data_IF_620299743037
#
_entry.id   IF_620299743037
#
_cell.length_a   1.000
_cell.length_b   1.000
_cell.length_c   1.000
_cell.angle_alpha   90.00
_cell.angle_beta   90.00
_cell.angle_gamma   90.00
#
_symmetry.space_group_name_H-M   'P 1'
#
loop_
_entity.id
_entity.type
_entity.pdbx_description
1 polymer ?
#
# COMPACT_ATOMS: atom_id res chain seq x y z
N UNK A 1 10.91 -15.31 -16.04
CA UNK A 1 9.59 -15.70 -16.06
C UNK A 1 9.02 -15.82 -14.85
N UNK A 2 8.59 -14.91 -14.02
CA UNK A 2 8.41 -14.97 -12.65
C UNK A 2 6.82 -15.07 -12.17
N UNK A 3 5.78 -16.03 -12.30
CA UNK A 3 4.58 -16.27 -12.45
C UNK A 3 4.36 -16.91 -11.24
N UNK A 4 4.29 -17.20 -9.97
CA UNK A 4 3.77 -18.04 -9.09
C UNK A 4 4.99 -17.92 -8.00
N UNK A 5 4.82 -17.12 -6.89
CA UNK A 5 5.42 -17.03 -5.81
C UNK A 5 5.25 -17.98 -4.62
N UNK A 6 5.95 -19.30 -4.98
CA UNK A 6 5.70 -20.33 -3.95
C UNK A 6 4.51 -21.22 -4.04
N UNK A 7 3.34 -20.62 -3.97
CA UNK A 7 2.83 -21.64 -4.30
C UNK A 7 1.25 -21.04 -4.72
N UNK A 8 -0.06 -21.66 -4.42
CA UNK A 8 -1.33 -20.45 -4.98
C UNK A 8 -1.63 -20.13 -3.59
N UNK A 9 -1.03 -20.32 -2.42
CA UNK A 9 -1.80 -19.35 -1.30
C UNK A 9 -0.25 -18.73 -0.62
N UNK A 10 -0.14 -18.17 -0.09
CA UNK A 10 0.57 -17.48 1.05
C UNK A 10 1.27 -18.63 2.22
N UNK A 11 0.74 -19.50 2.21
CA UNK A 11 1.24 -20.90 3.37
C UNK A 11 2.03 -21.40 2.87
N UNK A 12 1.65 -22.11 1.32
CA UNK A 12 2.15 -22.71 0.52
C UNK A 12 3.47 -21.98 0.05
N UNK A 13 3.62 -20.27 -0.33
CA UNK A 13 4.92 -19.65 -0.28
C UNK A 13 5.38 -20.01 0.53
N UNK A 14 5.03 -19.70 2.26
CA UNK A 14 6.35 -19.58 3.23
C UNK A 14 6.60 -21.37 3.06
N UNK A 15 5.82 -21.93 2.85
CA UNK A 15 6.42 -23.69 3.24
C UNK A 15 7.21 -24.55 2.21
N UNK A 16 7.37 -23.36 1.06
CA UNK A 16 8.42 -23.67 -0.78
C UNK A 16 9.13 -23.01 -1.33
N UNK A 17 9.14 -21.62 -0.37
CA UNK A 17 9.84 -20.66 -1.00
C UNK A 17 11.26 -20.81 0.01
N UNK A 18 12.54 -21.20 -0.79
CA UNK A 18 13.94 -21.08 -0.31
C UNK A 18 14.41 -19.37 -0.08
N UNK A 19 15.15 -19.95 1.35
CA UNK A 19 15.60 -18.05 2.20
C UNK A 19 16.30 -17.35 0.58
N UNK A 20 17.10 -18.17 -0.24
CA UNK A 20 17.69 -17.34 -1.43
C UNK A 20 16.80 -16.19 -2.01
N UNK A 21 15.91 -17.59 -2.46
CA UNK A 21 14.98 -16.67 -3.68
C UNK A 21 13.92 -15.64 -2.97
N UNK A 22 13.84 -15.76 -1.64
CA UNK A 22 12.97 -14.76 -0.77
C UNK A 22 13.86 -13.59 -0.76
N UNK A 23 15.38 -13.76 -0.80
CA UNK A 23 16.24 -12.62 -0.76
C UNK A 23 16.18 -11.96 -2.01
N UNK A 24 15.88 -12.77 -2.88
CA UNK A 24 15.89 -12.04 -4.38
C UNK A 24 14.56 -11.16 -4.79
N UNK A 25 13.76 -11.52 -4.42
CA UNK A 25 12.15 -11.27 -3.97
C UNK A 25 12.37 -10.33 -3.27
N UNK A 26 12.91 -9.74 -2.09
CA UNK A 26 13.14 -8.64 -1.38
C UNK A 26 13.49 -7.44 -2.05
N UNK A 27 15.40 -7.77 -2.95
CA UNK A 27 15.97 -7.43 -3.44
C UNK A 27 14.97 -6.63 -5.44
N UNK A 28 14.26 -7.33 -5.30
CA UNK A 28 13.65 -7.65 -6.33
C UNK A 28 12.57 -6.38 -6.36
N UNK A 29 11.41 -6.04 -4.99
CA UNK A 29 10.60 -5.28 -4.46
C UNK A 29 11.61 -3.90 -4.29
N UNK A 30 12.66 -4.14 -3.36
CA UNK A 30 13.14 -2.40 -3.04
C UNK A 30 13.62 -2.07 -4.56
N UNK A 31 13.88 -2.63 -5.53
CA UNK A 31 14.52 -1.75 -7.19
C UNK A 31 13.27 -1.33 -7.41
N UNK A 32 11.88 -2.42 -7.88
CA UNK A 32 10.54 -2.10 -8.53
C UNK A 32 9.66 -2.04 -8.18
N UNK A 33 9.75 -1.57 -6.50
CA UNK A 33 7.87 -1.48 -5.87
C UNK A 33 7.71 -2.93 -5.66
N UNK A 34 5.84 -2.39 -4.78
CA UNK A 34 5.20 -3.46 -4.81
C UNK A 34 5.26 -4.34 -5.94
N UNK A 35 5.00 -6.12 -5.00
CA UNK A 35 4.07 -7.03 -6.04
C UNK A 35 2.71 -6.97 -6.60
N UNK A 36 2.47 -6.09 -5.66
CA UNK A 36 0.72 -5.67 -6.11
C UNK A 36 0.77 -4.81 -7.28
N UNK A 37 0.90 -5.19 -9.07
CA UNK A 37 0.84 -4.67 -9.67
C UNK A 37 -0.56 -3.58 -9.77
N UNK A 38 -1.58 -4.06 -9.64
CA UNK A 38 -3.40 -3.62 -9.50
C UNK A 38 -3.11 -2.37 -8.41
N UNK A 39 -2.45 -1.95 -7.22
CA UNK A 39 -2.26 -1.33 -6.49
C UNK A 39 -0.76 0.01 -7.10
N UNK A 40 -0.53 -0.54 -7.79
CA UNK A 40 0.70 0.71 -8.14
C UNK A 40 -0.16 0.94 -9.70
N UNK A 41 -1.15 0.35 -10.32
CA UNK A 41 -1.89 1.03 -11.38
C UNK A 41 -2.83 1.88 -10.55
N UNK A 42 -3.65 1.51 -10.00
CA UNK A 42 -4.78 2.14 -9.48
C UNK A 42 -4.48 3.88 -8.57
N UNK A 43 -2.53 3.84 -7.84
CA UNK A 43 -1.83 4.66 -7.27
C UNK A 43 -1.76 5.44 -8.77
N UNK A 44 -1.24 5.16 -10.23
CA UNK A 44 -0.68 5.88 -11.03
C UNK A 44 -2.39 6.80 -11.21
N UNK A 45 -3.61 5.71 -11.36
CA UNK A 45 -4.35 6.34 -12.32
C UNK A 45 -5.12 7.56 -11.35
N UNK A 46 -4.74 7.58 -10.33
CA UNK A 46 -5.32 8.50 -8.99
C UNK A 46 -4.56 9.40 -9.03
N UNK A 47 -3.20 9.45 -8.92
CA UNK A 47 -2.41 10.72 -9.95
C UNK A 47 -3.09 11.82 -10.60
N UNK A 48 -3.15 10.67 -11.77
CA UNK A 48 -3.74 11.41 -12.83
C UNK A 48 -5.31 11.91 -12.70
N UNK A 49 -6.09 11.62 -12.09
CA UNK A 49 -7.15 11.99 -11.96
C UNK A 49 -7.22 13.21 -11.07
N UNK A 50 -6.14 13.37 -9.89
CA UNK A 50 -5.83 14.48 -8.80
C UNK A 50 -5.71 15.56 -9.67
N UNK A 51 -4.13 15.49 -10.44
CA UNK A 51 -3.32 16.04 -11.40
C UNK A 51 -4.91 17.11 -12.41
N UNK A 52 -5.87 16.56 -13.06
CA UNK A 52 -6.44 16.90 -13.73
C UNK A 52 -7.34 17.30 -13.24
N UNK A 53 -7.83 17.05 -12.11
CA UNK A 53 -9.07 18.02 -10.84
C UNK A 53 -8.35 18.83 -10.68
N UNK A 54 -7.24 19.41 -10.42
CA UNK A 54 -6.56 20.36 -9.70
C UNK A 54 -6.24 21.16 -11.32
N UNK A 55 -6.04 20.95 -12.18
CA UNK A 55 -6.21 21.46 -13.46
C UNK A 55 -7.40 22.16 -13.87
N UNK A 56 -8.37 21.89 -13.75
CA UNK A 56 -9.68 22.09 -13.56
C UNK A 56 -10.56 22.58 -12.59
N UNK A 57 -9.50 22.81 -11.26
CA UNK A 57 -9.97 23.89 -10.33
C UNK A 57 -10.75 23.19 -9.16
N UNK A 58 -10.32 21.39 -9.44
CA UNK A 58 -10.62 21.29 -8.15
C UNK A 58 -9.99 21.05 -6.86
N UNK A 59 -10.85 20.50 -5.62
CA UNK A 59 -10.21 20.41 -4.75
C UNK A 59 -9.62 19.08 -4.29
N UNK A 60 -10.14 18.10 -4.88
CA UNK A 60 -9.93 16.34 -4.24
C UNK A 60 -8.59 16.25 -3.99
N UNK A 61 -8.40 15.54 -3.19
CA UNK A 61 -7.01 14.72 -3.19
C UNK A 61 -6.55 13.68 -3.42
N UNK A 62 -5.64 13.34 -3.70
CA UNK A 62 -5.06 11.87 -4.00
C UNK A 62 -5.70 10.78 -3.61
N UNK A 63 -6.37 11.04 -2.43
CA UNK A 63 -6.73 10.08 -1.55
C UNK A 63 -8.31 9.80 -2.01
N UNK A 64 -9.00 10.71 -2.19
CA UNK A 64 -10.20 10.85 -3.18
C UNK A 64 -10.37 9.62 -3.76
N UNK A 65 -9.71 9.43 -4.85
CA UNK A 65 -9.36 9.13 -5.81
C UNK A 65 -8.78 7.07 -5.72
N UNK A 66 -8.40 7.32 -4.43
CA UNK A 66 -7.97 5.73 -4.14
C UNK A 66 -8.84 4.34 -3.44
N UNK A 67 -9.45 3.96 -4.67
CA UNK A 67 -11.15 3.04 -4.13
C UNK A 67 -10.71 1.89 -3.14
N UNK A 68 -9.35 1.59 -3.15
CA UNK A 68 -8.78 0.54 -1.84
C UNK A 68 -7.82 0.28 -0.62
N UNK A 69 -7.99 1.98 -0.53
CA UNK A 69 -7.35 2.20 0.74
C UNK A 69 -7.81 1.01 2.00
N UNK A 70 -7.01 0.54 2.48
CA UNK A 70 -7.18 0.39 4.45
C UNK A 70 -7.31 1.29 4.90
N UNK A 71 -8.65 1.76 5.07
CA UNK A 71 -8.65 2.87 6.25
C UNK A 71 -8.09 2.34 7.74
N UNK A 72 -7.22 3.28 8.04
CA UNK A 72 -6.47 3.31 9.15
C UNK A 72 -7.52 4.26 9.93
N UNK A 73 -8.13 3.34 10.16
CA UNK A 73 -9.47 3.32 11.52
C UNK A 73 -8.56 4.53 13.09
N UNK A 74 -8.36 5.89 13.14
CA UNK A 74 -7.95 6.34 13.92
C UNK A 74 -7.87 5.99 15.48
N UNK A 75 -7.24 5.48 15.81
CA UNK A 75 -7.73 4.85 17.77
C UNK A 75 -7.73 5.90 18.31
N UNK A 76 -8.65 6.00 19.69
CA UNK A 76 -8.90 7.05 20.20
C UNK A 76 -7.53 7.77 20.65
N UNK A 77 -6.53 6.72 21.23
CA UNK A 77 -4.96 7.14 21.42
C UNK A 77 -4.37 8.11 20.46
N UNK A 78 -4.70 8.16 19.44
CA UNK A 78 -4.21 9.21 18.30
C UNK A 78 -4.42 10.39 18.57
N UNK A 79 -5.76 10.17 19.04
CA UNK A 79 -6.80 11.79 19.20
C UNK A 79 -6.13 12.30 20.30
N UNK A 80 -5.91 11.63 21.59
CA UNK A 80 -5.20 11.91 23.21
C UNK A 80 -3.87 12.29 22.98
N UNK A 81 -3.29 12.06 21.81
CA UNK A 81 -1.99 12.40 21.40
C UNK A 81 -2.06 13.44 21.02
N UNK A 82 -2.40 14.26 19.99
CA UNK A 82 -3.19 15.09 19.16
C UNK A 82 -3.49 16.30 20.34
N UNK A 83 -4.21 15.88 20.92
CA UNK A 83 -4.91 17.05 22.13
C UNK A 83 -3.82 17.17 23.39
N UNK A 84 -2.96 16.49 23.56
CA UNK A 84 -2.11 16.60 24.52
C UNK A 84 -2.29 16.03 25.78
N UNK A 85 -3.10 15.25 25.64
CA UNK A 85 -3.90 14.43 26.66
C UNK A 85 -2.42 13.36 26.86
N UNK A 86 -1.97 13.66 28.83
CA UNK A 86 -1.05 12.78 28.69
C UNK A 86 -2.16 11.43 29.63
N UNK A 87 -2.30 10.23 29.39
CA UNK A 87 -2.99 9.22 29.70
C UNK A 87 -4.44 8.88 29.90
N UNK A 88 -4.34 8.02 29.10
CA UNK A 88 -5.50 7.17 29.00
C UNK A 88 -5.11 5.61 28.65
N UNK A 89 -5.66 5.11 30.25
CA UNK A 89 -5.59 3.69 29.92
C UNK A 89 -6.49 2.76 29.62
#
# INVERSE_FOLDING_TARGET
MLHGVGGRTVEEAKDRMSYQEAMAWAEYIRRRGSLNWGMRLESGFALLATQINRALGGKAEFEDFMMHKDVVEADISDVAKLLGVRGVK
#
